data_IF_062886646867
#
_entry.id   IF_062886646867
#
_cell.length_a   1.000
_cell.length_b   1.000
_cell.length_c   1.000
_cell.angle_alpha   90.00
_cell.angle_beta   90.00
_cell.angle_gamma   90.00
#
_symmetry.space_group_name_H-M   'P 1'
#
loop_
_entity.id
_entity.type
_entity.pdbx_description
1 polymer ?
#
# COMPACT_ATOMS: atom_id res chain seq x y z
N UNK A 1 11.33 -54.23 -89.82
CA UNK A 1 10.54 -53.64 -89.27
C UNK A 1 11.23 -52.69 -88.92
N UNK A 2 10.84 -51.48 -88.70
CA UNK A 2 9.59 -51.04 -88.82
C UNK A 2 9.69 -49.53 -87.38
N UNK A 3 9.83 -48.53 -87.48
CA UNK A 3 9.44 -47.71 -86.49
C UNK A 3 9.24 -47.20 -85.54
N UNK A 4 9.34 -45.79 -85.02
CA UNK A 4 8.95 -45.19 -83.96
C UNK A 4 10.12 -44.83 -82.58
N UNK A 5 10.80 -44.03 -82.34
CA UNK A 5 10.05 -42.50 -82.36
C UNK A 5 8.70 -42.03 -82.07
N UNK A 6 9.06 -42.66 -80.72
CA UNK A 6 7.70 -42.12 -79.97
C UNK A 6 7.68 -42.70 -78.21
N UNK A 7 9.10 -42.00 -77.58
CA UNK A 7 9.18 -41.89 -76.44
C UNK A 7 10.10 -40.48 -75.80
N UNK A 8 10.39 -39.87 -76.45
CA UNK A 8 11.29 -38.64 -76.18
C UNK A 8 10.15 -37.65 -75.92
N UNK A 9 9.01 -38.32 -74.81
CA UNK A 9 7.93 -36.85 -75.09
C UNK A 9 7.78 -37.14 -73.78
N UNK A 10 7.73 -38.25 -73.13
CA UNK A 10 7.08 -38.60 -71.66
C UNK A 10 8.15 -38.47 -70.59
N UNK A 11 9.50 -38.22 -71.13
CA UNK A 11 10.44 -38.01 -69.90
C UNK A 11 10.61 -36.13 -69.62
N UNK A 12 10.11 -35.15 -70.66
CA UNK A 12 10.36 -34.37 -70.44
C UNK A 12 9.12 -33.52 -69.76
N UNK A 13 8.27 -34.58 -69.75
CA UNK A 13 7.08 -33.54 -68.44
C UNK A 13 7.20 -34.05 -67.02
N UNK A 14 8.27 -34.64 -66.85
CA UNK A 14 8.57 -34.89 -65.13
C UNK A 14 9.52 -34.04 -64.85
N UNK A 15 10.28 -32.70 -66.05
CA UNK A 15 11.24 -31.76 -65.88
C UNK A 15 10.54 -30.95 -65.53
N UNK A 16 9.22 -30.46 -64.30
CA UNK A 16 8.23 -28.86 -64.46
C UNK A 16 8.23 -28.84 -62.64
N UNK A 17 8.66 -30.38 -61.70
CA UNK A 17 8.82 -29.91 -60.50
C UNK A 17 9.71 -29.88 -59.32
N UNK A 18 10.66 -29.61 -60.19
CA UNK A 18 11.88 -29.05 -58.90
C UNK A 18 12.64 -27.78 -59.52
N UNK A 19 12.20 -27.19 -59.12
CA UNK A 19 12.50 -25.76 -59.12
C UNK A 19 11.95 -24.06 -59.71
N UNK A 20 11.45 -23.99 -58.54
CA UNK A 20 10.58 -22.40 -58.92
C UNK A 20 10.19 -22.08 -57.15
N UNK A 21 11.03 -21.64 -56.05
CA UNK A 21 11.18 -20.81 -55.07
C UNK A 21 11.77 -20.05 -55.35
N UNK A 22 11.03 -18.88 -55.76
CA UNK A 22 11.70 -17.31 -56.09
C UNK A 22 10.68 -16.57 -54.54
N UNK A 23 11.04 -15.54 -54.38
CA UNK A 23 11.25 -15.01 -52.91
C UNK A 23 10.42 -14.65 -52.04
N UNK A 24 9.87 -15.08 -51.04
CA UNK A 24 8.93 -14.33 -49.93
C UNK A 24 9.90 -13.08 -49.46
N UNK A 25 9.87 -11.93 -49.93
CA UNK A 25 10.74 -10.72 -48.97
C UNK A 25 9.33 -10.78 -47.94
N UNK A 26 9.72 -11.39 -46.78
CA UNK A 26 9.31 -10.66 -45.58
C UNK A 26 10.15 -9.51 -44.74
N UNK A 27 9.70 -8.25 -45.11
CA UNK A 27 9.93 -7.13 -44.72
C UNK A 27 9.99 -7.74 -42.92
N UNK A 28 10.73 -8.15 -42.38
CA UNK A 28 10.78 -8.56 -40.92
C UNK A 28 11.44 -7.04 -40.70
N UNK A 29 10.28 -6.15 -40.13
CA UNK A 29 11.39 -4.87 -39.55
C UNK A 29 11.93 -4.64 -38.49
N UNK A 30 12.93 -4.22 -39.09
CA UNK A 30 14.43 -3.63 -38.43
C UNK A 30 13.85 -2.77 -37.24
N UNK A 31 13.96 -3.54 -36.04
CA UNK A 31 14.62 -2.72 -34.71
C UNK A 31 15.65 -3.42 -34.14
N UNK A 32 16.59 -3.26 -34.35
CA UNK A 32 17.79 -2.86 -33.35
C UNK A 32 17.64 -3.92 -32.58
N UNK A 33 18.79 -4.78 -31.76
CA UNK A 33 19.67 -5.23 -30.86
C UNK A 33 20.04 -3.89 -30.46
N UNK A 34 19.10 -3.24 -29.46
CA UNK A 34 19.43 -2.20 -28.79
C UNK A 34 18.22 -1.79 -28.10
N UNK A 35 18.01 -2.76 -27.06
CA UNK A 35 17.11 -2.66 -26.02
C UNK A 35 16.98 -4.09 -24.80
N UNK A 36 18.65 -4.39 -24.29
CA UNK A 36 18.59 -5.44 -23.98
C UNK A 36 18.65 -4.40 -22.20
N UNK A 37 18.71 -3.10 -22.02
CA UNK A 37 18.88 -2.04 -21.19
C UNK A 37 17.45 -0.94 -21.32
N UNK A 38 16.74 -1.56 -21.27
CA UNK A 38 15.42 -0.76 -20.42
C UNK A 38 13.88 -1.42 -20.01
N UNK A 39 13.93 -2.98 -19.76
CA UNK A 39 13.28 -4.06 -19.67
C UNK A 39 12.95 -4.06 -18.07
N UNK A 40 12.71 -3.09 -17.59
CA UNK A 40 12.10 -2.85 -15.79
C UNK A 40 11.17 -2.22 -15.10
N UNK A 41 10.27 -1.77 -16.23
CA UNK A 41 9.27 -1.20 -16.32
C UNK A 41 7.73 -0.96 -17.41
N UNK A 42 6.80 -1.11 -17.07
CA UNK A 42 5.79 -1.51 -17.89
C UNK A 42 5.13 0.24 -17.85
N UNK A 43 4.49 0.48 -19.65
CA UNK A 43 4.03 1.88 -19.76
C UNK A 43 3.21 1.77 -20.37
N UNK A 44 2.43 2.88 -20.36
CA UNK A 44 0.74 3.11 -20.07
C UNK A 44 0.01 2.07 -20.87
N UNK A 45 -1.13 1.89 -20.73
CA UNK A 45 -2.12 0.26 -20.75
C UNK A 45 -1.64 -1.03 -20.64
N UNK A 46 -0.06 -0.92 -20.54
CA UNK A 46 0.24 -2.43 -19.98
C UNK A 46 0.08 -3.09 -18.97
N UNK A 47 0.03 -3.93 -19.25
CA UNK A 47 -0.48 -4.97 -17.83
C UNK A 47 0.81 -5.10 -16.82
N UNK A 48 0.43 -5.02 -15.77
CA UNK A 48 1.04 -4.90 -14.00
C UNK A 48 0.50 -5.35 -12.80
N UNK A 49 1.51 -5.67 -11.92
CA UNK A 49 1.00 -6.50 -10.85
C UNK A 49 1.12 -8.03 -11.18
N UNK A 50 0.30 -8.78 -10.38
CA UNK A 50 -0.17 -10.80 -10.62
C UNK A 50 1.35 -11.09 -10.55
N UNK A 51 1.75 -12.74 -10.81
CA UNK A 51 2.46 -13.51 -10.32
C UNK A 51 3.79 -12.76 -11.21
N UNK A 52 3.82 -11.83 -11.85
CA UNK A 52 4.75 -11.64 -12.71
C UNK A 52 5.55 -9.84 -11.97
N UNK A 53 5.24 -9.79 -11.10
CA UNK A 53 5.03 -8.48 -10.14
C UNK A 53 5.54 -7.25 -10.75
N UNK A 54 5.48 -7.25 -12.34
CA UNK A 54 6.14 -6.45 -12.93
C UNK A 54 5.38 -4.42 -12.62
N UNK A 55 6.30 -3.36 -12.63
CA UNK A 55 6.15 -2.19 -12.38
C UNK A 55 5.92 -1.53 -13.26
N UNK A 56 4.97 -0.09 -12.73
CA UNK A 56 4.88 0.53 -14.35
C UNK A 56 6.28 1.33 -13.64
N UNK A 57 6.25 2.16 -14.89
CA UNK A 57 7.37 3.26 -14.88
C UNK A 57 6.59 4.70 -14.23
N UNK A 58 7.83 5.35 -14.06
CA UNK A 58 7.61 6.37 -13.20
C UNK A 58 6.20 7.24 -13.98
N UNK A 59 5.73 7.99 -12.72
CA UNK A 59 4.41 9.04 -13.33
C UNK A 59 3.37 7.74 -13.71
N UNK A 60 3.12 6.33 -13.93
CA UNK A 60 2.16 5.72 -13.46
C UNK A 60 1.47 4.90 -12.77
N UNK A 61 0.77 4.78 -12.25
CA UNK A 61 -0.01 3.21 -11.39
C UNK A 61 -0.71 2.34 -11.56
N UNK A 62 -0.59 1.57 -10.87
CA UNK A 62 -0.82 0.17 -11.44
C UNK A 62 -1.76 0.10 -10.93
N UNK A 63 -3.66 0.24 -11.77
CA UNK A 63 -4.55 0.08 -11.62
C UNK A 63 -4.89 -1.27 -11.30
N UNK A 64 -5.37 -2.32 -10.42
CA UNK A 64 -5.65 -3.29 -9.70
C UNK A 64 -7.15 -3.60 -10.66
N UNK A 65 -7.19 -4.83 -11.57
CA UNK A 65 -8.52 -5.52 -11.80
C UNK A 65 -9.83 -5.69 -10.02
N UNK A 66 -9.17 -5.86 -9.18
CA UNK A 66 -9.38 -6.27 -7.94
C UNK A 66 -8.26 -6.56 -6.95
N UNK A 67 -9.04 -6.20 -5.50
CA UNK A 67 -8.63 -6.05 -4.24
C UNK A 67 -7.42 -7.56 -3.71
N UNK A 68 -7.75 -8.85 -4.37
CA UNK A 68 -6.63 -9.80 -3.70
C UNK A 68 -5.73 -9.69 -4.16
N UNK A 69 -4.82 -10.21 -2.92
CA UNK A 69 -3.71 -10.75 -3.88
C UNK A 69 -2.63 -11.18 -4.83
N UNK A 70 -2.38 -10.74 -5.41
CA UNK A 70 -1.77 -11.27 -7.09
C UNK A 70 -2.55 -10.80 -8.18
N UNK A 71 -3.66 -9.76 -7.52
CA UNK A 71 -4.66 -9.27 -8.77
C UNK A 71 -3.61 -8.83 -10.10
N UNK A 72 -4.15 -9.00 -10.87
CA UNK A 72 -3.25 -8.17 -12.32
C UNK A 72 -4.03 -6.98 -12.60
N UNK A 73 -3.20 -5.83 -12.81
CA UNK A 73 -3.74 -4.42 -13.35
C UNK A 73 -2.99 -4.22 -14.55
N UNK A 74 -3.36 -2.49 -14.86
CA UNK A 74 -3.44 -1.57 -15.98
C UNK A 74 -2.33 -0.52 -15.98
N UNK A 75 -1.08 -0.13 -16.34
CA UNK A 75 -0.57 0.81 -16.13
C UNK A 75 -1.40 2.01 -16.15
N UNK A 76 -1.75 3.26 -15.60
CA UNK A 76 -2.19 4.22 -16.19
C UNK A 76 -1.27 5.35 -15.28
N UNK A 77 -1.85 6.81 -16.51
CA UNK A 77 -1.26 7.87 -15.96
C UNK A 77 -1.97 8.23 -14.90
N UNK A 78 -0.67 8.64 -13.45
CA UNK A 78 -0.92 8.93 -12.32
C UNK A 78 -1.68 10.11 -12.27
N UNK A 79 -3.05 10.37 -11.41
CA UNK A 79 -3.47 11.56 -11.49
C UNK A 79 -3.48 12.41 -10.18
N UNK A 80 -3.05 11.78 -9.11
CA UNK A 80 -2.19 12.30 -8.27
C UNK A 80 -0.93 13.15 -8.25
N UNK A 81 -0.86 14.07 -7.40
CA UNK A 81 0.45 14.76 -6.99
C UNK A 81 1.71 14.14 -5.95
N UNK A 82 2.98 13.82 -6.44
CA UNK A 82 4.03 13.09 -5.62
C UNK A 82 4.46 14.00 -4.66
N UNK A 83 5.63 13.73 -3.37
CA UNK A 83 5.88 14.17 -2.39
C UNK A 83 6.58 15.85 -3.22
N UNK A 84 6.66 16.96 -2.49
CA UNK A 84 7.16 18.26 -3.10
C UNK A 84 6.62 18.77 -4.72
N UNK A 85 5.70 18.30 -5.05
CA UNK A 85 5.03 18.72 -6.17
C UNK A 85 3.61 19.53 -5.85
N UNK A 86 3.48 20.46 -6.51
CA UNK A 86 2.48 21.44 -6.47
C UNK A 86 1.28 21.05 -6.33
N UNK A 87 0.18 21.09 -5.72
CA UNK A 87 -1.40 20.81 -5.20
C UNK A 87 -2.36 21.89 -4.78
N UNK A 88 -3.49 21.73 -4.81
CA UNK A 88 -4.59 23.00 -4.74
C UNK A 88 -4.58 23.99 -5.73
N UNK A 89 -4.78 25.06 -5.36
CA UNK A 89 -5.21 26.34 -6.19
C UNK A 89 -6.52 26.32 -6.74
N UNK A 90 -6.86 26.87 -7.85
CA UNK A 90 -8.19 26.90 -8.82
C UNK A 90 -8.12 25.38 -9.36
N UNK A 91 -6.72 24.88 -9.90
CA UNK A 91 -7.29 23.20 -10.22
C UNK A 91 -7.32 22.50 -9.75
N UNK A 92 -7.06 22.20 -8.28
CA UNK A 92 -7.59 21.46 -7.44
C UNK A 92 -6.61 19.84 -7.06
N UNK A 93 -5.54 20.15 -7.41
CA UNK A 93 -4.91 19.13 -7.76
C UNK A 93 -4.62 18.32 -6.16
N UNK A 94 -5.01 17.07 -6.16
CA UNK A 94 -4.49 16.17 -5.23
C UNK A 94 -3.92 15.57 -4.74
N UNK A 95 -3.04 15.50 -3.96
CA UNK A 95 -1.55 14.92 -3.80
C UNK A 95 -2.41 13.20 -3.52
N UNK A 96 -0.96 12.05 -3.82
CA UNK A 96 -1.45 10.80 -3.85
C UNK A 96 -1.45 10.48 -2.44
N UNK A 97 -1.97 9.22 -1.51
CA UNK A 97 -2.48 8.42 -0.39
C UNK A 97 -0.65 8.57 -0.10
N UNK A 98 -1.21 9.01 1.54
CA UNK A 98 0.27 8.88 2.79
C UNK A 98 0.76 10.50 2.41
N UNK A 99 0.19 11.83 1.16
CA UNK A 99 0.48 13.00 1.24
C UNK A 99 -0.80 13.52 1.90
N UNK A 100 -0.36 14.58 2.35
CA UNK A 100 -1.38 15.98 2.35
C UNK A 100 -0.70 17.15 2.19
N UNK A 101 -1.75 18.25 1.32
CA UNK A 101 -1.66 19.20 0.58
C UNK A 101 -1.04 20.56 1.84
N UNK A 102 0.05 20.87 1.41
CA UNK A 102 0.04 21.81 2.77
C UNK A 102 0.19 23.55 1.97
N UNK A 103 -1.03 24.05 2.16
CA UNK A 103 -1.42 25.32 1.33
C UNK A 103 -0.28 26.59 1.78
N UNK A 104 0.23 27.17 1.12
CA UNK A 104 1.01 28.66 1.20
C UNK A 104 0.02 29.74 2.15
N UNK A 105 -1.13 29.67 2.15
CA UNK A 105 -1.93 30.46 2.78
C UNK A 105 -3.44 29.96 2.80
N UNK A 106 -4.30 30.70 3.80
CA UNK A 106 -5.73 30.03 4.25
C UNK A 106 -6.19 30.00 2.81
N UNK A 107 -6.36 31.20 1.81
CA UNK A 107 -7.21 31.43 0.83
C UNK A 107 -7.94 29.88 -0.30
N UNK A 108 -8.75 30.33 -0.37
CA UNK A 108 -9.40 28.74 -0.95
C UNK A 108 -8.54 28.44 -2.63
N UNK A 109 -8.12 29.37 -3.03
CA UNK A 109 -7.62 29.25 -4.33
C UNK A 109 -6.16 29.65 -3.81
N UNK A 110 -5.58 28.97 -2.94
CA UNK A 110 -4.04 29.41 -2.41
C UNK A 110 -3.30 27.61 -2.93
N UNK A 111 -2.14 27.67 -3.71
CA UNK A 111 -1.52 26.81 -4.06
C UNK A 111 -0.91 26.39 -2.56
N UNK A 112 -0.37 25.08 -3.07
CA UNK A 112 0.72 24.35 -1.55
C UNK A 112 1.42 22.98 -2.29
N UNK A 113 2.00 22.56 -1.95
CA UNK A 113 3.03 21.44 -2.02
C UNK A 113 2.61 20.11 -0.74
N UNK A 114 2.32 18.80 -2.03
CA UNK A 114 2.28 17.69 -0.73
C UNK A 114 3.66 17.28 -0.38
N UNK A 115 3.38 17.23 0.93
CA UNK A 115 4.16 16.54 1.96
C UNK A 115 3.64 15.13 2.38
N UNK A 116 4.69 14.56 2.84
CA UNK A 116 4.31 13.72 3.81
C UNK A 116 3.34 13.79 5.13
N UNK A 117 2.49 13.05 4.93
CA UNK A 117 1.86 13.10 6.16
C UNK A 117 2.68 12.65 7.55
N UNK A 118 2.48 13.53 8.46
CA UNK A 118 3.57 12.94 9.86
C UNK A 118 3.01 11.90 10.25
N UNK A 119 3.73 10.90 9.86
CA UNK A 119 3.83 9.50 10.61
C UNK A 119 2.49 9.65 11.88
N UNK A 120 1.85 8.82 11.98
CA UNK A 120 0.81 8.68 13.16
C UNK A 120 1.83 7.77 13.62
N UNK A 121 1.59 7.60 15.34
CA UNK A 121 2.49 6.86 16.44
C UNK A 121 1.70 5.61 16.42
N UNK A 122 1.85 4.13 16.87
CA UNK A 122 1.74 3.31 17.48
C UNK A 122 1.07 3.33 18.72
N UNK A 123 0.56 2.35 19.04
CA UNK A 123 0.52 2.26 20.29
C UNK A 123 1.65 1.98 20.84
N UNK A 124 2.13 2.11 21.93
CA UNK A 124 3.45 2.11 23.04
C UNK A 124 4.17 2.90 22.07
N UNK A 125 4.03 3.95 21.13
CA UNK A 125 5.40 4.21 20.94
C UNK A 125 5.37 5.79 21.08
N UNK A 126 6.14 6.61 21.41
CA UNK A 126 6.39 7.63 21.39
C UNK A 126 5.43 8.80 21.19
N UNK A 127 5.02 9.87 21.69
CA UNK A 127 4.50 11.00 21.03
C UNK A 127 4.89 11.75 21.96
N UNK A 128 4.02 13.08 21.63
CA UNK A 128 4.16 14.49 21.97
C UNK A 128 5.86 14.82 21.99
N UNK A 129 6.04 15.62 22.68
CA UNK A 129 7.41 15.76 22.63
C UNK A 129 7.57 17.37 21.60
N UNK A 130 8.84 18.33 21.55
CA UNK A 130 9.15 19.23 20.69
C UNK A 130 8.86 18.86 19.39
N UNK A 131 8.57 17.60 19.08
CA UNK A 131 8.49 17.20 17.63
C UNK A 131 6.89 17.10 17.26
N UNK A 132 6.00 17.11 18.23
CA UNK A 132 4.45 17.28 18.19
C UNK A 132 4.17 15.98 17.99
N UNK A 133 4.80 14.80 18.06
CA UNK A 133 4.70 13.27 17.56
C UNK A 133 2.78 13.45 18.01
N UNK A 134 2.36 12.75 17.17
CA UNK A 134 0.42 12.39 17.20
C UNK A 134 0.30 11.04 17.12
N UNK A 135 -0.44 10.30 18.14
CA UNK A 135 -0.44 9.06 18.23
C UNK A 135 -1.62 9.00 16.62
N UNK A 136 -2.04 7.36 16.01
CA UNK A 136 -2.93 7.29 15.22
C UNK A 136 -4.39 7.24 16.10
N UNK A 137 -5.19 7.25 15.06
CA UNK A 137 -6.36 7.06 15.15
C UNK A 137 -6.69 6.21 16.25
N UNK A 138 -7.68 6.32 17.30
CA UNK A 138 -8.15 5.66 18.57
C UNK A 138 -7.00 5.43 19.11
N UNK A 139 -6.30 5.86 19.48
CA UNK A 139 -4.76 5.84 20.50
C UNK A 139 -4.85 7.43 20.90
N UNK A 140 -4.24 7.73 22.40
CA UNK A 140 -4.43 8.94 23.04
C UNK A 140 -2.48 9.34 23.51
N UNK A 141 -2.03 10.04 23.51
CA UNK A 141 -0.57 10.24 23.78
C UNK A 141 -1.25 10.69 25.80
N UNK A 142 -0.56 9.46 26.14
CA UNK A 142 -0.60 9.93 27.85
C UNK A 142 1.26 10.88 27.76
N UNK A 143 0.79 11.45 28.65
CA UNK A 143 2.34 12.68 28.83
C UNK A 143 2.93 12.27 29.95
N UNK A 144 4.50 11.99 30.01
CA UNK A 144 4.85 11.70 31.44
C UNK A 144 4.90 12.85 32.07
N UNK A 145 4.39 14.25 31.59
CA UNK A 145 5.08 15.45 32.91
C UNK A 145 3.61 16.69 32.20
N UNK A 146 3.43 17.85 33.21
CA UNK A 146 2.52 18.45 32.57
C UNK A 146 2.94 19.91 31.55
N UNK A 147 4.11 19.54 31.04
CA UNK A 147 4.82 20.76 30.04
C UNK A 147 4.19 19.90 29.02
N UNK A 148 3.61 21.03 27.84
CA UNK A 148 3.41 21.26 26.92
C UNK A 148 4.18 20.37 25.74
N UNK A 149 5.72 20.52 26.16
CA UNK A 149 7.05 20.19 25.40
C UNK A 149 7.07 18.46 25.99
N UNK A 150 6.27 18.20 26.79
CA UNK A 150 6.80 17.04 27.51
C UNK A 150 6.20 16.00 26.25
N UNK A 151 7.45 14.24 26.39
CA UNK A 151 7.26 13.37 25.71
C UNK A 151 6.18 12.72 26.59
N UNK A 152 5.46 11.71 25.65
CA UNK A 152 4.14 10.80 26.30
C UNK A 152 4.89 9.35 25.53
N UNK A 153 3.53 8.26 25.68
CA UNK A 153 3.61 7.07 25.17
C UNK A 153 1.98 7.14 24.68
N UNK A 154 2.00 6.37 23.46
CA UNK A 154 0.59 6.27 23.02
C UNK A 154 0.11 5.17 23.50
N UNK A 155 -1.01 5.45 24.08
CA UNK A 155 -2.20 4.40 24.47
C UNK A 155 -3.50 4.30 23.86
N UNK A 156 -3.55 3.11 24.32
CA UNK A 156 -5.44 2.99 23.30
C UNK A 156 -6.16 4.32 24.26
N UNK A 157 -7.09 4.84 23.00
CA UNK A 157 -7.61 5.96 23.31
C UNK A 157 -9.32 5.78 24.78
N UNK A 158 -8.80 4.66 24.92
CA UNK A 158 -10.19 4.16 26.20
C UNK A 158 -9.82 4.85 27.33
N UNK A 159 -10.19 5.22 28.46
CA UNK A 159 -9.68 5.80 30.01
C UNK A 159 -9.65 5.00 30.85
N UNK A 160 -9.97 3.23 30.44
CA UNK A 160 -9.72 2.32 31.20
C UNK A 160 -9.06 1.47 30.74
N UNK A 161 -8.65 0.59 31.73
CA UNK A 161 -7.87 -0.77 30.92
C UNK A 161 -8.53 -2.14 31.00
N UNK A 162 -8.30 -2.95 30.04
CA UNK A 162 -8.79 -4.03 29.62
C UNK A 162 -8.35 -5.41 30.37
N UNK A 163 -8.20 -6.42 29.70
CA UNK A 163 -7.78 -7.57 30.35
C UNK A 163 -6.57 -7.86 30.50
N UNK A 164 -6.19 -8.05 31.28
CA UNK A 164 -4.40 -7.86 31.29
C UNK A 164 -3.89 -7.02 31.71
N UNK A 165 -4.31 -5.70 31.06
CA UNK A 165 -3.90 -4.39 31.59
C UNK A 165 -3.65 -3.82 33.10
N UNK A 166 -2.72 -3.35 32.92
CA UNK A 166 -2.46 -2.83 34.49
C UNK A 166 -3.66 -2.09 34.98
N UNK A 167 -3.72 -2.22 36.25
CA UNK A 167 -4.88 -0.91 37.08
C UNK A 167 -3.82 -0.67 38.24
N UNK A 168 -4.79 0.44 38.89
CA UNK A 168 -4.21 0.75 40.37
C UNK A 168 -3.15 1.24 40.43
N UNK A 169 -2.13 1.23 41.66
CA UNK A 169 -1.51 1.91 41.81
C UNK A 169 -1.12 3.25 41.76
N UNK A 170 0.30 3.91 41.99
CA UNK A 170 0.31 5.24 41.53
C UNK A 170 -0.34 6.01 40.53
N UNK A 171 -0.62 5.39 39.40
CA UNK A 171 -1.24 5.71 38.51
C UNK A 171 -2.36 5.75 38.44
N UNK A 172 -3.23 5.36 39.20
CA UNK A 172 -5.15 5.24 39.45
C UNK A 172 -5.79 4.90 38.53
N UNK A 173 -5.17 4.12 37.66
CA UNK A 173 -5.77 3.52 36.45
C UNK A 173 -6.93 2.89 36.67
N UNK A 174 -7.91 2.97 36.03
CA UNK A 174 -9.25 2.15 36.71
C UNK A 174 -9.63 0.97 35.40
N UNK A 175 -9.61 0.12 35.47
CA UNK A 175 -10.43 -1.12 34.53
C UNK A 175 -11.49 -0.73 33.75
N UNK A 176 -12.26 -1.07 33.05
CA UNK A 176 -13.16 -1.15 32.27
C UNK A 176 -14.29 -1.97 32.87
N UNK A 177 -15.46 -1.32 32.93
CA UNK A 177 -16.89 -2.44 33.58
C UNK A 177 -16.85 -3.69 33.81
N UNK A 178 -16.37 -4.16 32.53
CA UNK A 178 -16.63 -5.69 32.63
C UNK A 178 -15.50 -6.44 33.63
N UNK A 179 -14.18 -5.50 34.19
CA UNK A 179 -13.52 -5.82 34.62
C UNK A 179 -13.24 -5.58 36.36
N UNK A 180 -12.35 -6.40 36.97
CA UNK A 180 -11.89 -5.83 38.24
C UNK A 180 -10.74 -6.11 38.09
N UNK A 181 -10.10 -5.28 39.40
CA UNK A 181 -8.41 -5.35 39.29
C UNK A 181 -8.64 -5.99 40.44
N UNK A 182 -7.67 -6.94 40.09
CA UNK A 182 -6.68 -7.87 40.91
C UNK A 182 -5.39 -7.25 41.36
N UNK A 183 -4.86 -7.31 42.45
CA UNK A 183 -4.00 -7.04 43.60
C UNK A 183 -3.48 -7.77 43.70
N UNK A 184 -2.24 -8.57 43.66
CA UNK A 184 -1.20 -9.41 44.06
C UNK A 184 -0.94 -9.37 45.42
N UNK A 185 -1.42 -10.25 46.56
CA UNK A 185 -1.21 -10.07 48.19
C UNK A 185 0.03 -9.91 48.31
N UNK A 186 1.12 -9.44 47.66
CA UNK A 186 2.49 -9.84 48.36
C UNK A 186 4.00 -9.01 47.84
N UNK A 187 3.17 -7.51 47.61
CA UNK A 187 4.58 -6.36 47.28
C UNK A 187 3.75 -5.74 48.30
N UNK A 188 5.42 -4.96 49.19
CA UNK A 188 4.82 -3.89 50.15
C UNK A 188 5.49 -2.86 48.94
N UNK A 189 4.50 -2.20 49.23
CA UNK A 189 4.80 -0.58 48.32
C UNK A 189 4.35 -0.81 46.70
N UNK A 190 3.94 0.62 46.60
CA UNK A 190 2.93 0.41 44.90
C UNK A 190 2.36 -0.45 44.50
N UNK A 191 1.15 -1.14 44.65
CA UNK A 191 0.38 -1.82 43.99
C UNK A 191 0.13 -1.78 42.83
N UNK A 192 0.48 -2.36 41.70
CA UNK A 192 -0.39 -1.97 40.66
C UNK A 192 -0.84 -3.30 40.20
N UNK A 193 -1.99 -3.61 40.08
CA UNK A 193 -2.90 -4.71 39.57
C UNK A 193 -2.97 -4.87 38.38
N UNK A 194 -3.85 -5.93 38.32
CA UNK A 194 -4.29 -6.73 36.58
C UNK A 194 -5.85 -6.98 36.22
N UNK A 195 -6.19 -6.07 35.41
CA UNK A 195 -7.64 -5.80 34.99
C UNK A 195 -7.62 -7.53 34.62
N UNK A 196 -9.18 -8.00 35.55
CA UNK A 196 -9.52 -10.12 35.29
C UNK A 196 -11.24 -9.47 34.70
N UNK A 197 -11.31 -10.33 33.92
CA UNK A 197 -13.13 -10.85 33.98
C UNK A 197 -13.75 -10.39 35.61
N UNK A 198 -15.17 -9.64 35.61
CA UNK A 198 -15.79 -9.59 36.63
C UNK A 198 -16.86 -10.48 36.64
N UNK A 199 -16.93 -11.61 37.20
CA UNK A 199 -17.71 -12.94 36.89
C UNK A 199 -18.77 -12.75 37.84
N UNK A 200 -19.45 -11.51 38.32
CA UNK A 200 -20.82 -11.19 38.99
C UNK A 200 -21.08 -10.04 38.08
N UNK A 201 -21.77 -10.39 36.88
CA UNK A 201 -23.27 -10.14 36.67
C UNK A 201 -23.82 -11.37 36.92
N UNK A 202 -24.43 -11.86 38.34
CA UNK A 202 -26.10 -12.45 38.47
C UNK A 202 -26.96 -11.79 37.88
N UNK A 203 -27.38 -12.81 36.91
CA UNK A 203 -28.75 -12.11 36.49
C UNK A 203 -30.01 -12.09 37.10
N UNK A 204 -30.16 -10.41 37.85
CA UNK A 204 -30.71 -10.01 38.73
C UNK A 204 -31.93 -9.94 37.07
N UNK A 205 -33.10 -11.04 36.62
CA UNK A 205 -33.94 -11.11 35.78
C UNK A 205 -35.48 -10.87 36.87
N UNK A 206 -35.79 -9.57 38.01
CA UNK A 206 -36.73 -9.80 38.63
C UNK A 206 -38.07 -9.71 37.94
N UNK A 207 -38.71 -11.08 38.41
CA UNK A 207 -40.29 -11.21 38.53
C UNK A 207 -40.84 -10.53 38.81
#
# INVERSE_FOLDING_TARGET
MGRNFSNIIVAILLSVFLSFSGPISAKGVDKTSTAVEQRTCRNVQQSCGGMSAYRCCDGLDCILQSDYPGATGTCMRRTCKTARQFCGGISGYQCCQGLKCVLDSDYPDSGGVCEPRKSCRNAYQLCGGNNRLKCCQGLRCVLDGDYPDSGGVCMPGRKCQDQYETCGGSTGLQCCDRYRCLYDAGSYLDDAGVCVLSYNKQSSSSI
#
